data_IF_823729171621
#
_entry.id   IF_823729171621
#
_cell.length_a   1.000
_cell.length_b   1.000
_cell.length_c   1.000
_cell.angle_alpha   90.00
_cell.angle_beta   90.00
_cell.angle_gamma   90.00
#
_symmetry.space_group_name_H-M   'P 1'
#
loop_
_entity.id
_entity.type
_entity.pdbx_description
1 polymer ?
#
# COMPACT_ATOMS: atom_id res chain seq x y z
N UNK A 1 -3.90 15.84 -5.55
CA UNK A 1 -3.30 15.89 -4.49
C UNK A 1 -3.86 15.16 -3.63
N UNK A 2 -2.95 15.21 -2.06
CA UNK A 2 -3.18 14.66 -0.72
C UNK A 2 -4.61 14.65 -0.33
N UNK A 3 -5.06 16.09 -0.21
CA UNK A 3 -6.38 16.45 0.13
C UNK A 3 -7.55 16.23 -0.17
N UNK A 4 -7.15 15.98 -1.72
CA UNK A 4 -8.58 15.58 -2.68
C UNK A 4 -8.63 13.93 -2.26
N UNK A 5 -7.61 13.43 -1.87
CA UNK A 5 -7.62 11.89 -1.56
C UNK A 5 -8.05 11.53 -0.78
N UNK A 6 -7.89 12.27 0.46
CA UNK A 6 -8.47 11.89 1.75
C UNK A 6 -9.96 12.65 1.67
N UNK A 7 -10.22 13.29 1.03
CA UNK A 7 -11.74 13.81 0.69
C UNK A 7 -12.57 13.16 0.11
N UNK A 8 -11.53 12.25 -0.95
CA UNK A 8 -12.13 11.37 -2.04
C UNK A 8 -12.88 9.76 -1.36
N UNK A 9 -12.15 9.55 0.03
CA UNK A 9 -11.62 7.94 0.60
C UNK A 9 -13.12 9.38 1.72
N UNK A 10 -13.00 9.80 2.08
CA UNK A 10 -13.88 10.14 2.93
C UNK A 10 -15.69 10.24 2.20
N UNK A 11 -15.79 10.04 1.28
CA UNK A 11 -17.47 9.47 0.39
C UNK A 11 -17.68 8.06 1.06
N UNK A 12 -16.76 7.29 1.01
CA UNK A 12 -17.31 5.80 1.29
C UNK A 12 -16.88 6.04 2.50
N UNK A 13 -16.32 6.46 3.24
CA UNK A 13 -15.55 6.52 4.53
C UNK A 13 -16.42 7.81 5.83
N UNK A 14 -17.30 8.17 6.20
CA UNK A 14 -17.18 9.15 6.62
C UNK A 14 -16.36 9.59 7.69
N UNK A 15 -15.79 10.52 8.01
CA UNK A 15 -14.52 11.16 9.09
C UNK A 15 -14.43 12.57 8.65
N UNK A 16 -13.44 12.93 9.89
CA UNK A 16 -12.56 14.33 10.20
C UNK A 16 -11.63 14.01 9.29
N UNK A 17 -10.90 15.07 8.51
CA UNK A 17 -9.70 14.88 8.04
C UNK A 17 -9.29 16.11 8.27
N UNK A 18 -7.61 15.44 9.41
CA UNK A 18 -7.08 16.72 9.74
C UNK A 18 -5.71 16.77 8.94
N UNK A 19 -5.30 17.72 8.02
CA UNK A 19 -3.99 17.70 7.50
C UNK A 19 -2.76 18.50 8.27
N UNK A 20 -1.60 17.89 8.41
CA UNK A 20 -0.54 18.72 8.92
C UNK A 20 0.36 18.98 8.20
N UNK A 21 0.61 19.90 8.00
CA UNK A 21 1.61 21.09 6.88
C UNK A 21 2.67 21.23 8.00
N UNK A 22 3.74 21.12 7.82
CA UNK A 22 5.14 21.19 8.92
C UNK A 22 6.46 22.06 8.13
N UNK A 23 6.37 23.14 8.44
CA UNK A 23 6.71 24.32 7.73
C UNK A 23 8.43 24.12 8.13
N UNK A 24 8.94 25.05 7.89
CA UNK A 24 10.63 26.04 8.44
C UNK A 24 10.32 25.83 10.01
N UNK A 25 11.55 25.08 10.87
CA UNK A 25 11.47 25.06 12.18
C UNK A 25 12.42 25.99 12.71
N UNK A 26 12.89 26.48 11.67
CA UNK A 26 14.19 28.09 11.92
C UNK A 26 13.36 29.40 12.13
N UNK A 27 11.91 29.05 11.51
CA UNK A 27 11.36 30.61 11.48
C UNK A 27 10.65 30.95 12.96
N UNK A 28 9.96 31.88 13.29
CA UNK A 28 8.83 32.52 14.18
C UNK A 28 7.64 31.65 14.37
N UNK A 29 7.67 30.94 15.34
CA UNK A 29 6.50 29.79 15.77
C UNK A 29 5.35 30.35 15.31
N UNK A 30 4.28 29.94 14.63
CA UNK A 30 3.71 30.01 13.82
C UNK A 30 2.36 29.38 13.85
N UNK A 31 1.06 29.02 14.06
CA UNK A 31 -0.06 28.12 13.56
C UNK A 31 -1.25 28.88 12.68
N UNK A 32 -1.16 28.43 11.57
CA UNK A 32 -2.27 29.09 10.75
C UNK A 32 -3.11 27.77 10.76
N UNK A 33 -4.23 28.16 10.28
CA UNK A 33 -5.22 27.06 10.21
C UNK A 33 -6.81 27.23 9.33
N UNK A 34 -6.91 26.54 8.74
CA UNK A 34 -7.99 26.44 7.86
C UNK A 34 -9.11 25.27 7.93
N UNK A 35 -9.98 25.68 7.88
CA UNK A 35 -11.69 24.94 8.40
C UNK A 35 -12.12 24.88 6.85
N UNK A 36 -12.45 23.66 6.02
CA UNK A 36 -13.23 23.68 5.18
C UNK A 36 -14.33 22.88 5.16
N UNK A 37 -15.92 23.37 5.23
CA UNK A 37 -17.24 22.13 5.20
C UNK A 37 -17.78 22.46 4.01
N UNK A 38 -18.61 21.40 4.20
CA UNK A 38 -19.49 21.49 2.78
C UNK A 38 -19.07 21.17 1.42
N UNK A 39 -19.25 21.96 0.59
CA UNK A 39 -19.27 21.37 -1.07
C UNK A 39 -17.70 21.65 -1.20
N UNK A 40 -16.57 22.29 -0.79
CA UNK A 40 -15.16 22.00 -0.47
C UNK A 40 -14.65 20.98 0.02
N UNK A 41 -15.06 20.31 1.26
CA UNK A 41 -15.02 19.09 1.57
C UNK A 41 -15.91 17.68 1.59
N UNK A 42 -16.59 17.88 0.39
CA UNK A 42 -17.63 16.66 0.63
C UNK A 42 -18.44 16.77 2.04
N UNK A 43 -18.79 15.22 2.15
CA UNK A 43 -19.21 14.55 3.27
C UNK A 43 -18.27 15.11 4.93
N UNK A 44 -17.72 15.02 4.56
CA UNK A 44 -16.40 15.53 5.62
C UNK A 44 -15.98 16.57 6.00
N UNK A 45 -15.56 17.35 7.39
CA UNK A 45 -15.02 18.19 7.86
C UNK A 45 -12.74 18.05 7.39
N UNK A 46 -12.67 19.13 6.47
CA UNK A 46 -11.28 19.07 6.65
C UNK A 46 -10.80 19.85 7.86
N UNK A 47 -9.94 19.62 8.40
CA UNK A 47 -8.65 20.80 8.85
C UNK A 47 -7.31 20.93 8.48
N UNK A 48 -7.28 22.50 7.89
CA UNK A 48 -5.38 22.33 7.26
C UNK A 48 -5.01 22.80 8.52
N UNK A 49 -3.59 22.57 9.31
CA UNK A 49 -3.41 23.15 10.24
C UNK A 49 -1.51 23.00 9.38
N UNK A 50 -1.21 24.32 9.08
CA UNK A 50 0.01 24.83 8.97
C UNK A 50 1.28 25.09 10.25
N UNK A 51 1.87 24.06 10.91
CA UNK A 51 2.80 24.91 11.56
C UNK A 51 4.23 24.98 11.34
N UNK A 52 4.40 26.00 11.84
CA UNK A 52 6.11 26.63 11.84
C UNK A 52 6.84 27.10 13.02
N UNK A 53 7.96 27.02 12.88
CA UNK A 53 9.20 27.63 14.21
C UNK A 53 8.70 26.18 14.83
N UNK A 54 8.63 26.22 16.28
CA UNK A 54 9.49 25.48 17.60
C UNK A 54 8.19 24.73 17.07
N UNK A 55 6.68 25.22 17.09
CA UNK A 55 5.17 24.67 16.60
C UNK A 55 5.83 23.53 16.20
N UNK A 56 6.20 23.21 14.72
CA UNK A 56 6.51 21.91 13.72
C UNK A 56 7.56 20.98 15.03
N UNK A 57 7.74 21.32 15.98
CA UNK A 57 8.27 20.12 16.83
C UNK A 57 7.27 19.45 17.60
N UNK A 58 5.93 20.00 17.39
CA UNK A 58 4.96 19.03 18.10
C UNK A 58 3.64 19.16 17.86
N UNK A 59 3.83 18.55 16.48
CA UNK A 59 2.57 18.45 16.14
C UNK A 59 1.56 17.41 16.71
N UNK A 60 1.64 16.56 17.49
CA UNK A 60 0.75 15.48 17.89
C UNK A 60 0.20 16.82 19.02
N UNK A 61 0.53 17.34 19.51
CA UNK A 61 -0.09 18.22 21.08
C UNK A 61 -0.99 19.33 20.03
N UNK A 62 -0.47 19.42 18.83
CA UNK A 62 -1.53 20.73 18.27
C UNK A 62 -2.52 19.46 17.32
N UNK A 63 -2.64 18.58 17.08
CA UNK A 63 -4.01 17.77 16.85
C UNK A 63 -4.74 16.97 17.77
N UNK A 64 -4.23 16.74 18.75
CA UNK A 64 -4.96 16.21 19.74
C UNK A 64 -6.09 16.74 20.48
N UNK A 65 -6.30 17.74 20.25
CA UNK A 65 -7.93 18.72 20.65
C UNK A 65 -8.54 18.36 19.59
N UNK A 66 -8.36 18.43 18.29
CA UNK A 66 -9.03 18.06 17.17
C UNK A 66 -9.66 16.38 16.89
N UNK A 67 -9.37 15.78 17.46
CA UNK A 67 -9.47 14.58 17.63
C UNK A 67 -11.15 14.29 18.47
N UNK A 68 -11.91 13.13 17.68
CA UNK A 68 -13.03 12.86 18.91
C UNK A 68 -12.94 11.87 19.73
N UNK A 69 -12.95 11.95 20.96
CA UNK A 69 -13.64 10.79 21.78
C UNK A 69 -13.98 9.44 21.25
N UNK A 70 -13.45 8.57 21.04
CA UNK A 70 -13.83 6.96 20.88
C UNK A 70 -13.76 6.83 19.38
N UNK A 71 -13.15 7.85 18.71
CA UNK A 71 -13.69 7.25 17.26
C UNK A 71 -11.72 6.95 16.74
N UNK A 72 -11.68 5.89 15.84
CA UNK A 72 -10.04 5.10 15.85
C UNK A 72 -9.55 6.18 14.92
N UNK A 73 -8.48 6.54 14.99
CA UNK A 73 -7.64 7.35 14.51
C UNK A 73 -6.40 6.62 13.68
N UNK A 74 -6.49 7.27 12.13
CA UNK A 74 -5.68 6.46 11.08
C UNK A 74 -4.48 7.91 10.55
N UNK A 75 -3.53 7.28 10.70
CA UNK A 75 -2.24 8.27 10.42
C UNK A 75 -1.84 7.67 8.99
N UNK A 76 -1.81 9.25 7.88
CA UNK A 76 -1.12 8.36 6.97
C UNK A 76 -0.25 9.28 6.10
N UNK A 77 1.11 9.09 5.72
CA UNK A 77 2.08 9.77 5.31
C UNK A 77 1.74 9.76 3.66
N UNK A 78 1.35 10.94 2.82
CA UNK A 78 1.38 10.91 1.41
C UNK A 78 2.65 11.27 0.67
N UNK A 79 3.57 10.79 1.41
CA UNK A 79 4.92 10.82 1.02
C UNK A 79 5.91 10.53 1.77
N UNK A 80 7.06 10.46 1.85
CA UNK A 80 8.31 10.58 2.58
C UNK A 80 7.44 10.44 4.42
N UNK A 81 7.29 8.87 4.75
CA UNK A 81 7.05 8.63 6.27
C UNK A 81 8.40 8.47 6.63
N UNK A 82 8.16 8.72 8.44
CA UNK A 82 9.36 8.27 9.00
C UNK A 82 9.97 7.08 8.68
N UNK A 83 10.93 6.76 9.82
CA UNK A 83 11.45 5.63 9.52
C UNK A 83 10.79 4.80 10.51
N UNK A 84 10.30 4.91 11.37
CA UNK A 84 9.72 4.26 12.58
C UNK A 84 7.79 4.90 12.64
N UNK A 85 7.07 4.52 11.69
CA UNK A 85 6.34 5.54 11.97
C UNK A 85 5.39 4.94 13.33
N UNK A 86 5.24 3.86 13.66
CA UNK A 86 4.75 3.32 14.94
C UNK A 86 5.29 4.94 16.11
N UNK A 87 6.91 4.74 16.21
CA UNK A 87 7.05 5.71 17.52
C UNK A 87 7.04 7.73 17.24
N UNK A 88 6.73 7.62 15.89
CA UNK A 88 6.10 8.92 15.43
C UNK A 88 5.41 9.55 16.17
N UNK A 89 5.32 10.85 16.83
CA UNK A 89 4.37 11.52 17.23
C UNK A 89 3.13 11.71 16.36
N UNK A 90 3.18 11.52 15.75
CA UNK A 90 1.67 11.54 14.82
C UNK A 90 1.13 9.76 14.48
N UNK A 91 2.48 8.92 14.55
CA UNK A 91 1.84 7.55 14.18
C UNK A 91 1.37 6.87 15.39
N UNK A 92 1.76 7.40 16.93
CA UNK A 92 1.26 7.09 18.29
C UNK A 92 -0.01 7.15 18.32
N UNK A 93 -0.77 8.54 17.60
CA UNK A 93 -2.36 8.93 17.76
C UNK A 93 -2.94 7.66 17.16
N UNK A 94 -2.46 7.12 15.68
CA UNK A 94 -3.32 5.89 14.77
C UNK A 94 -3.12 4.69 15.15
N UNK A 95 -3.84 4.23 15.03
CA UNK A 95 -4.28 2.63 15.41
C UNK A 95 -3.93 2.08 13.94
N UNK A 96 -4.01 2.87 13.13
CA UNK A 96 -3.60 2.14 11.43
C UNK A 96 -2.71 3.40 10.91
N UNK A 97 -1.70 2.53 10.44
CA UNK A 97 -0.53 3.68 9.90
C UNK A 97 -0.10 3.27 8.62
N UNK A 98 -0.64 4.30 7.34
CA UNK A 98 -0.46 3.94 6.17
C UNK A 98 0.46 4.53 5.66
N UNK A 99 1.46 3.76 5.51
CA UNK A 99 2.66 4.43 4.25
C UNK A 99 2.59 4.05 2.81
N UNK A 100 3.37 4.41 1.67
CA UNK A 100 3.60 4.88 0.37
C UNK A 100 5.00 4.48 -0.20
N UNK A 101 5.56 3.48 -0.01
CA UNK A 101 6.75 2.94 -0.55
C UNK A 101 6.88 3.61 -2.07
N UNK A 102 5.25 3.56 -2.82
CA UNK A 102 6.29 4.07 -4.41
C UNK A 102 6.53 5.13 -4.55
N UNK A 103 5.98 6.04 -3.10
CA UNK A 103 6.53 7.55 -3.31
C UNK A 103 7.99 7.75 -2.53
N UNK A 104 8.74 6.70 -2.38
CA UNK A 104 10.32 6.73 -1.60
C UNK A 104 11.27 7.11 -2.18
N UNK A 105 11.95 7.67 -2.08
CA UNK A 105 13.29 7.88 -2.83
C UNK A 105 14.23 6.96 -3.35
N UNK A 106 14.28 6.37 -2.18
CA UNK A 106 15.28 4.99 -2.66
C UNK A 106 14.45 3.57 -2.41
N UNK A 107 13.92 3.41 -4.07
CA UNK A 107 12.49 2.21 -3.78
C UNK A 107 13.01 0.85 -3.94
N UNK A 108 14.48 0.90 -3.97
CA UNK A 108 15.31 -0.46 -3.90
C UNK A 108 15.05 -1.13 -2.76
N UNK A 109 15.62 -0.33 -1.59
CA UNK A 109 15.50 -0.44 0.09
C UNK A 109 14.29 -0.36 0.73
N UNK A 110 13.36 0.28 0.06
CA UNK A 110 12.15 0.74 1.32
C UNK A 110 11.48 -0.93 1.76
N UNK A 111 11.35 -1.60 0.74
CA UNK A 111 10.33 -2.64 1.59
C UNK A 111 11.51 -3.32 2.66
N UNK A 112 12.55 -3.62 2.31
CA UNK A 112 13.55 -3.70 3.53
C UNK A 112 13.58 -2.71 4.75
N UNK A 113 13.54 -1.39 4.54
CA UNK A 113 13.39 -0.49 5.72
C UNK A 113 12.01 -0.60 6.29
N UNK A 114 11.02 -1.19 5.23
CA UNK A 114 9.63 -1.24 6.58
C UNK A 114 9.72 -2.57 7.05
N UNK A 115 10.12 -3.32 6.85
CA UNK A 115 10.08 -4.87 7.49
C UNK A 115 11.30 -4.99 8.51
N UNK A 116 12.10 -3.65 8.51
CA UNK A 116 12.89 -3.62 9.63
C UNK A 116 11.94 -2.72 10.63
N UNK A 117 11.13 -1.78 10.45
CA UNK A 117 10.58 -1.42 11.29
C UNK A 117 8.99 -1.19 11.86
N UNK A 118 8.54 -2.74 11.00
CA UNK A 118 7.31 -2.85 11.05
C UNK A 118 6.67 -2.92 12.71
N UNK A 119 5.49 -2.45 12.89
CA UNK A 119 4.70 -2.69 13.51
C UNK A 119 3.52 -2.86 13.14
N UNK A 120 2.67 -3.88 14.51
CA UNK A 120 0.90 -3.87 14.18
C UNK A 120 0.35 -2.47 13.51
N UNK A 121 -0.54 -2.74 12.56
CA UNK A 121 -1.20 -1.49 12.38
C UNK A 121 -0.44 -0.86 11.35
N UNK A 122 0.48 -1.24 10.44
CA UNK A 122 1.28 -0.60 9.67
C UNK A 122 0.82 -1.13 8.55
N UNK A 123 0.82 -0.63 6.98
CA UNK A 123 0.07 -0.48 6.11
C UNK A 123 0.75 0.03 4.89
N UNK A 124 0.88 -0.69 3.66
CA UNK A 124 1.40 0.34 2.81
C UNK A 124 0.23 0.60 0.84
N UNK A 125 0.25 1.81 0.74
CA UNK A 125 -0.48 1.77 -0.23
C UNK A 125 -0.09 0.85 -1.50
N UNK A 126 0.96 0.71 -1.38
CA UNK A 126 1.80 -0.22 -2.90
C UNK A 126 1.45 -1.56 -2.48
N UNK A 127 0.83 -2.50 -1.08
CA UNK A 127 0.25 -3.71 -1.30
C UNK A 127 -1.24 -3.44 -1.64
N UNK A 128 -2.14 -2.36 -1.05
CA UNK A 128 -3.34 -2.31 -1.31
C UNK A 128 -3.33 -1.90 -2.74
N UNK A 129 -2.45 -1.88 -3.46
CA UNK A 129 -2.43 -1.23 -5.40
C UNK A 129 -2.45 -2.81 -5.91
N UNK A 130 -2.31 -3.81 -5.13
CA UNK A 130 -2.07 -5.40 -5.52
C UNK A 130 -3.21 -6.11 -4.98
N UNK A 131 -3.68 -5.35 -4.51
CA UNK A 131 -5.30 -6.34 -4.19
C UNK A 131 -6.09 -7.27 -4.87
N UNK A 132 -6.01 -6.70 -6.21
CA UNK A 132 -6.91 -6.95 -7.26
C UNK A 132 -6.16 -8.25 -7.81
N UNK A 133 -4.83 -7.75 -8.14
CA UNK A 133 -3.91 -9.48 -8.39
C UNK A 133 -3.71 -10.54 -7.79
N UNK A 134 -3.55 -10.16 -6.08
CA UNK A 134 -3.46 -11.19 -5.14
C UNK A 134 -5.17 -11.86 -5.17
N UNK A 135 -6.57 -11.07 -5.70
CA UNK A 135 -7.60 -12.08 -5.57
C UNK A 135 -7.94 -13.23 -6.55
N UNK A 136 -7.51 -12.41 -8.08
CA UNK A 136 -7.28 -13.07 -9.49
C UNK A 136 -6.29 -14.63 -8.69
N UNK A 137 -4.83 -14.27 -8.36
CA UNK A 137 -4.10 -15.32 -8.36
C UNK A 137 -4.72 -16.41 -6.89
N UNK A 138 -5.22 -16.24 -6.04
CA UNK A 138 -6.00 -17.06 -5.42
C UNK A 138 -6.85 -17.56 -6.06
N UNK A 139 -7.63 -17.02 -6.46
CA UNK A 139 -8.92 -18.09 -6.96
C UNK A 139 -8.24 -18.74 -8.07
N UNK A 140 -7.04 -18.20 -9.14
CA UNK A 140 -6.24 -19.27 -10.45
C UNK A 140 -5.95 -20.38 -9.34
N UNK A 141 -5.04 -20.45 -7.98
CA UNK A 141 -4.79 -21.72 -7.24
C UNK A 141 -6.34 -22.92 -6.67
N UNK A 142 -7.62 -21.85 -6.43
CA UNK A 142 -8.36 -22.85 -5.93
C UNK A 142 -9.08 -23.42 -6.81
N UNK A 143 -8.59 -23.37 -7.88
CA UNK A 143 -9.51 -24.60 -9.28
C UNK A 143 -8.57 -25.73 -9.83
N UNK A 144 -9.79 -26.50 -9.87
CA UNK A 144 -8.75 -27.68 -9.97
C UNK A 144 -8.14 -28.32 -11.47
N UNK A 145 -7.41 -28.61 -11.84
CA UNK A 145 -6.69 -30.29 -10.75
C UNK A 145 -5.71 -30.26 -9.44
N UNK A 146 -5.79 -28.67 -9.08
CA UNK A 146 -4.88 -28.48 -8.25
C UNK A 146 -3.23 -28.95 -7.95
N UNK A 147 -2.95 -29.74 -8.91
CA UNK A 147 -1.38 -30.10 -9.44
C UNK A 147 -0.33 -29.32 -8.96
N UNK A 148 0.43 -29.66 -8.11
CA UNK A 148 1.43 -28.97 -6.98
C UNK A 148 2.04 -27.52 -8.02
N UNK A 149 1.80 -26.68 -7.05
CA UNK A 149 2.97 -25.67 -7.97
C UNK A 149 4.18 -26.00 -7.12
N UNK A 150 5.44 -25.68 -8.29
CA UNK A 150 6.73 -26.06 -7.78
C UNK A 150 7.17 -24.93 -7.86
N UNK A 151 7.22 -23.56 -8.74
CA UNK A 151 7.77 -22.42 -8.23
C UNK A 151 6.73 -21.37 -9.21
N UNK A 152 7.70 -20.10 -8.87
CA UNK A 152 7.09 -19.02 -9.02
C UNK A 152 7.85 -17.94 -9.99
N UNK A 153 7.36 -17.39 -10.98
CA UNK A 153 7.91 -16.33 -11.66
C UNK A 153 7.47 -14.98 -11.29
N UNK A 154 7.83 -14.05 -11.32
CA UNK A 154 7.00 -12.44 -10.86
C UNK A 154 8.24 -11.82 -12.00
N UNK A 155 7.15 -11.47 -13.06
CA UNK A 155 8.02 -10.40 -13.84
C UNK A 155 7.09 -8.88 -13.63
N UNK A 156 7.96 -8.11 -13.90
CA UNK A 156 7.76 -6.37 -14.10
C UNK A 156 8.34 -5.69 -13.56
N UNK A 157 8.08 -4.24 -13.69
CA UNK A 157 9.17 -3.27 -13.69
C UNK A 157 10.13 -2.70 -12.42
N UNK A 158 11.28 -2.69 -12.65
CA UNK A 158 12.59 -2.61 -11.77
C UNK A 158 12.18 -1.78 -10.44
N UNK A 159 11.36 -0.97 -10.79
CA UNK A 159 10.87 -0.22 -9.15
C UNK A 159 9.69 -0.44 -9.42
N UNK A 160 8.94 -1.56 -8.78
CA UNK A 160 7.62 -1.62 -8.43
C UNK A 160 7.46 -2.26 -7.11
N UNK A 161 7.53 -2.03 -6.37
CA UNK A 161 7.24 -2.14 -4.72
C UNK A 161 6.10 -3.03 -4.56
N UNK A 162 4.75 -2.85 -5.09
CA UNK A 162 3.81 -3.73 -5.34
C UNK A 162 4.22 -5.02 -6.09
N UNK A 163 4.35 -4.72 -6.87
CA UNK A 163 5.35 -6.30 -7.58
C UNK A 163 6.14 -7.02 -6.87
N UNK A 164 6.91 -6.41 -6.28
CA UNK A 164 8.10 -7.07 -5.09
C UNK A 164 7.53 -7.62 -4.25
N UNK A 165 6.21 -7.41 -3.41
CA UNK A 165 5.18 -7.28 -1.97
C UNK A 165 4.80 -8.64 -2.45
N UNK A 166 3.62 -8.75 -3.78
CA UNK A 166 3.22 -9.69 -4.54
C UNK A 166 3.92 -10.85 -4.59
N UNK A 167 5.24 -10.61 -5.08
CA UNK A 167 6.82 -11.70 -5.04
C UNK A 167 6.59 -12.51 -3.83
N UNK A 168 6.86 -11.65 -2.91
CA UNK A 168 6.94 -11.85 -1.04
C UNK A 168 5.62 -12.67 -0.43
N UNK A 169 4.98 -11.87 -1.05
CA UNK A 169 3.15 -12.96 -0.68
C UNK A 169 3.20 -14.10 -0.95
N UNK A 170 3.51 -14.36 -2.82
CA UNK A 170 3.26 -15.58 -3.47
C UNK A 170 4.66 -16.52 -2.84
N UNK A 171 5.77 -15.95 -2.37
CA UNK A 171 6.30 -17.05 -1.42
C UNK A 171 6.14 -17.15 -0.09
N UNK A 172 5.61 -16.49 0.50
CA UNK A 172 5.35 -16.85 1.91
C UNK A 172 3.66 -17.77 1.75
N UNK A 173 2.94 -17.26 0.92
CA UNK A 173 1.69 -18.50 0.86
C UNK A 173 1.60 -19.63 0.23
N UNK A 174 2.88 -20.10 -0.55
CA UNK A 174 2.84 -20.84 -1.28
C UNK A 174 4.54 -22.37 -0.88
N UNK A 175 5.08 -21.26 -0.08
CA UNK A 175 6.30 -21.47 0.22
C UNK A 175 7.01 -22.23 -0.67
N UNK A 176 7.15 -21.83 -1.89
CA UNK A 176 8.15 -22.70 -3.05
C UNK A 176 8.82 -21.39 -3.21
N UNK A 177 10.11 -21.93 -4.28
CA UNK A 177 10.99 -20.83 -4.73
C UNK A 177 10.37 -20.19 -5.78
N UNK A 178 10.52 -18.32 -5.10
CA UNK A 178 10.01 -17.62 -6.06
C UNK A 178 11.02 -16.41 -6.71
N UNK A 179 11.21 -16.22 -8.26
CA UNK A 179 11.78 -15.80 -8.28
C UNK A 179 11.28 -14.34 -9.23
N UNK A 180 12.00 -13.26 -9.16
CA UNK A 180 11.54 -12.18 -9.35
C UNK A 180 12.84 -11.79 -10.41
N UNK A 181 11.79 -11.05 -11.76
CA UNK A 181 12.06 -10.39 -12.90
C UNK A 181 12.03 -9.08 -13.53
N UNK A 182 13.44 -8.39 -14.16
CA UNK A 182 12.66 -6.56 -14.54
C UNK A 182 11.66 -7.45 -16.00
N UNK A 183 10.60 -6.84 -16.40
CA UNK A 183 10.04 -6.66 -17.43
C UNK A 183 8.46 -6.45 -17.24
N UNK A 184 8.00 -6.82 -18.50
CA UNK A 184 6.32 -6.36 -18.45
C UNK A 184 5.50 -7.38 -17.13
N UNK A 185 4.43 -6.96 -16.81
CA UNK A 185 3.87 -7.51 -15.54
C UNK A 185 3.39 -8.71 -16.16
N UNK A 186 3.98 -9.87 -15.75
CA UNK A 186 3.46 -11.44 -15.62
C UNK A 186 3.98 -12.32 -14.51
N UNK A 187 2.75 -13.39 -14.12
CA UNK A 187 2.92 -13.84 -12.93
C UNK A 187 2.91 -15.59 -13.61
N UNK A 188 3.86 -16.58 -13.32
CA UNK A 188 3.62 -17.66 -13.45
C UNK A 188 3.62 -18.59 -12.70
N UNK A 189 2.67 -19.29 -12.34
CA UNK A 189 2.56 -20.53 -11.50
C UNK A 189 3.11 -21.60 -11.66
N UNK A 190 4.67 -22.23 -11.96
CA UNK A 190 4.82 -23.49 -12.87
C UNK A 190 3.99 -24.51 -11.90
N UNK A 191 3.88 -25.50 -12.50
CA UNK A 191 3.13 -26.81 -12.51
C UNK A 191 3.53 -27.96 -13.45
N UNK A 192 3.47 -29.12 -13.25
CA UNK A 192 4.01 -30.12 -14.01
C UNK A 192 3.07 -30.41 -15.32
N UNK A 193 1.79 -30.48 -14.68
CA UNK A 193 0.94 -30.20 -16.17
C UNK A 193 0.76 -29.14 -17.07
N UNK A 194 1.45 -28.27 -16.67
CA UNK A 194 1.63 -26.62 -17.31
C UNK A 194 1.41 -25.86 -16.52
N UNK A 195 2.03 -24.62 -16.66
CA UNK A 195 1.97 -22.75 -16.08
C UNK A 195 0.64 -22.40 -16.19
N UNK A 196 0.30 -22.17 -14.84
CA UNK A 196 -0.52 -20.91 -15.06
C UNK A 196 -0.12 -19.62 -15.11
N UNK A 197 -0.36 -18.98 -16.22
CA UNK A 197 0.47 -17.43 -16.68
C UNK A 197 -0.73 -16.92 -16.10
N UNK A 198 -0.83 -15.01 -15.62
CA UNK A 198 -1.52 -14.08 -15.65
C UNK A 198 -0.55 -12.99 -15.76
N UNK A 199 -1.06 -12.10 -17.20
CA UNK A 199 -0.19 -11.24 -17.78
C UNK A 199 -1.64 -10.07 -18.44
N UNK A 200 -0.79 -9.16 -18.73
CA UNK A 200 -1.88 -7.81 -18.98
C UNK A 200 -2.35 -8.25 -20.83
N UNK A 201 -2.97 -8.07 -21.17
CA UNK A 201 -3.36 -7.75 -22.88
C UNK A 201 -3.28 -6.04 -23.26
N UNK A 202 -2.95 -6.24 -24.58
CA UNK A 202 -2.91 -4.80 -25.38
C UNK A 202 -4.26 -4.08 -24.59
N UNK A 203 -5.30 -4.30 -24.31
CA UNK A 203 -6.01 -3.42 -23.55
C UNK A 203 -5.69 -3.22 -22.21
N UNK A 204 -5.08 -3.52 -21.75
CA UNK A 204 -4.83 -3.43 -20.03
C UNK A 204 -5.38 -4.62 -19.08
N UNK A 205 -6.32 -5.69 -19.77
CA UNK A 205 -6.77 -6.43 -19.23
C UNK A 205 -5.86 -7.59 -18.55
N UNK A 206 -6.34 -8.40 -17.19
CA UNK A 206 -5.66 -8.97 -16.62
C UNK A 206 -6.43 -10.43 -17.61
N UNK A 207 -5.08 -11.33 -18.08
CA UNK A 207 -5.52 -12.79 -18.82
C UNK A 207 -4.84 -13.63 -18.26
N UNK A 208 -5.65 -14.62 -17.83
CA UNK A 208 -5.64 -15.96 -16.28
C UNK A 208 -5.68 -16.98 -17.81
N UNK A 209 -4.30 -17.79 -18.10
CA UNK A 209 -3.97 -18.35 -19.02
C UNK A 209 -3.90 -19.90 -18.05
N UNK A 210 -4.43 -21.48 -18.32
CA UNK A 210 -4.32 -22.17 -17.88
C UNK A 210 -4.14 -23.72 -18.51
N UNK A 211 -3.52 -24.05 -18.53
CA UNK A 211 -3.39 -25.72 -19.17
C UNK A 211 -5.20 -26.20 -19.37
N UNK A 212 -5.40 -26.70 -20.84
CA UNK A 212 -6.28 -27.39 -20.95
C UNK A 212 -7.41 -26.37 -20.76
N UNK A 213 -7.47 -25.08 -20.30
CA UNK A 213 -8.78 -24.55 -19.97
C UNK A 213 -8.48 -22.95 -20.94
N UNK A 214 -10.34 -22.69 -21.11
CA UNK A 214 -10.13 -21.23 -21.81
C UNK A 214 -9.29 -20.01 -21.05
N UNK A 215 -9.06 -19.00 -21.62
CA UNK A 215 -8.47 -18.05 -21.09
C UNK A 215 -9.23 -16.98 -20.17
N UNK A 216 -9.39 -16.87 -19.02
CA UNK A 216 -10.28 -15.85 -18.40
C UNK A 216 -9.29 -14.35 -18.48
N UNK A 217 -10.73 -14.02 -18.56
CA UNK A 217 -10.29 -12.28 -19.14
C UNK A 217 -11.04 -11.05 -18.26
N UNK A 218 -10.37 -10.61 -17.30
CA UNK A 218 -10.63 -9.74 -16.12
C UNK A 218 -10.77 -8.16 -15.88
N UNK A 219 -11.16 -7.01 -16.38
CA UNK A 219 -10.61 -5.71 -16.64
C UNK A 219 -10.44 -5.50 -15.34
N UNK A 220 -9.14 -4.95 -15.98
CA UNK A 220 -8.44 -4.36 -14.55
C UNK A 220 -8.23 -2.74 -14.66
N UNK A 221 -9.26 -2.10 -13.59
CA UNK A 221 -8.87 -0.60 -13.37
C UNK A 221 -8.01 -0.09 -13.13
N UNK A 222 -7.34 1.00 -13.69
CA UNK A 222 -6.16 1.80 -12.70
C UNK A 222 -6.85 2.09 -11.49
N UNK A 223 -6.18 1.91 -10.00
CA UNK A 223 -6.93 2.42 -8.82
C UNK A 223 -5.94 3.55 -8.61
N UNK A 224 -6.65 4.77 -8.43
CA UNK A 224 -6.38 6.22 -8.00
C UNK A 224 -5.80 5.83 -6.59
N UNK A 225 -5.42 7.39 -5.75
CA UNK A 225 -5.04 7.32 -4.83
C UNK A 225 -6.22 7.22 -3.85
N UNK A 226 -7.36 8.15 -4.08
CA UNK A 226 -8.75 7.95 -3.21
C UNK A 226 -8.94 6.67 -2.75
N UNK A 227 -8.86 5.76 -4.25
CA UNK A 227 -9.97 4.12 -4.02
C UNK A 227 -8.90 3.67 -3.34
N UNK A 228 -7.40 3.65 -3.01
CA UNK A 228 -6.75 2.70 -2.10
C UNK A 228 -6.49 3.47 -1.08
N UNK A 229 -6.92 4.70 -0.82
CA UNK A 229 -7.13 5.15 0.52
C UNK A 229 -8.38 4.50 1.10
N UNK A 230 -9.39 4.66 0.60
CA UNK A 230 -10.77 4.63 0.64
C UNK A 230 -10.76 2.37 1.08
N UNK A 231 -10.04 1.80 0.26
CA UNK A 231 -10.01 0.72 0.79
C UNK A 231 -8.98 0.47 1.87
N UNK A 232 -7.77 1.00 2.40
CA UNK A 232 -7.12 0.85 3.90
C UNK A 232 -8.01 1.06 4.97
N UNK A 233 -9.50 2.01 4.34
CA UNK A 233 -10.02 2.60 5.96
C UNK A 233 -11.41 1.43 5.90
N UNK A 234 -11.50 0.37 4.91
CA UNK A 234 -12.54 -0.61 4.81
C UNK A 234 -12.41 -1.56 5.94
N UNK A 235 -10.87 -1.94 6.54
CA UNK A 235 -10.28 -2.53 7.31
C UNK A 235 -9.37 -2.10 8.11
N UNK A 236 -9.59 -1.83 9.74
CA UNK A 236 -8.45 -0.67 10.32
C UNK A 236 -7.45 -1.90 11.08
N UNK A 237 -8.25 -3.41 10.97
CA UNK A 237 -6.92 -4.09 11.75
C UNK A 237 -5.84 -4.61 11.25
N UNK A 238 -5.42 -5.70 12.58
CA UNK A 238 -3.32 -5.76 11.45
C UNK A 238 -3.72 -6.17 10.36
N UNK A 239 -3.29 -6.02 9.49
CA UNK A 239 -2.89 -6.90 8.31
C UNK A 239 -1.58 -7.59 8.57
N UNK A 240 -1.96 -8.94 9.02
CA UNK A 240 -0.92 -10.17 8.60
C UNK A 240 -0.56 -10.46 7.46
N UNK A 241 -0.90 -10.25 6.35
CA UNK A 241 -0.34 -11.45 5.42
C UNK A 241 0.36 -10.05 4.64
N UNK A 242 0.00 -8.64 4.69
CA UNK A 242 0.99 -7.52 4.39
C UNK A 242 2.30 -7.69 5.39
N UNK A 243 2.36 -8.33 6.89
CA UNK A 243 3.86 -8.52 7.15
C UNK A 243 4.29 -9.86 6.75
N UNK A 244 3.34 -10.97 6.54
CA UNK A 244 4.17 -12.06 5.58
C UNK A 244 4.42 -11.62 4.82
N UNK A 245 3.57 -10.86 3.54
CA UNK A 245 4.21 -10.94 2.21
C UNK A 245 5.87 -10.06 1.98
N UNK A 246 6.07 -8.84 3.28
CA UNK A 246 7.04 -7.66 3.37
C UNK A 246 8.23 -9.07 4.27
N UNK A 247 8.18 -9.91 4.90
CA UNK A 247 9.24 -10.97 5.40
C UNK A 247 9.52 -11.78 3.90
N UNK A 248 8.46 -12.11 3.01
CA UNK A 248 8.38 -12.85 1.98
C UNK A 248 9.38 -12.66 0.80
N UNK A 249 9.53 -11.18 0.94
CA UNK A 249 9.98 -10.22 -0.15
C UNK A 249 11.83 -10.53 -0.01
N UNK A 250 12.19 -11.05 1.52
CA UNK A 250 13.52 -11.43 1.86
C UNK A 250 14.00 -12.58 1.22
N UNK A 251 13.58 -13.32 0.60
CA UNK A 251 13.19 -15.20 0.47
C UNK A 251 13.07 -14.93 -1.01
N UNK A 252 13.02 -13.85 -1.53
CA UNK A 252 12.50 -14.14 -3.54
C UNK A 252 14.03 -13.58 -4.03
N UNK A 253 14.17 -14.68 -4.98
CA UNK A 253 15.23 -14.51 -5.78
C UNK A 253 14.95 -13.47 -7.23
N UNK A 254 15.94 -12.36 -7.01
CA UNK A 254 15.96 -11.21 -7.68
C UNK A 254 17.01 -11.22 -8.72
N UNK A 255 16.38 -11.76 -10.06
CA UNK A 255 16.93 -11.54 -11.13
C UNK A 255 17.23 -10.39 -12.45
N UNK A 256 18.48 -9.79 -12.52
CA UNK A 256 18.71 -8.73 -13.43
C UNK A 256 18.77 -7.68 -12.32
N UNK A 257 18.95 -7.23 -11.71
CA UNK A 257 19.43 -6.56 -10.58
C UNK A 257 21.05 -6.35 -10.74
N UNK A 258 21.61 -5.79 -11.37
CA UNK A 258 23.44 -5.99 -11.50
C UNK A 258 23.78 -5.19 -10.05
N UNK A 259 24.34 -5.34 -9.06
CA UNK A 259 25.28 -4.76 -8.43
C UNK A 259 25.69 -3.29 -8.49
#
# INVERSE_FOLDING_TARGET
>A
GAIEAAIGASREHPSRVIVVSLGDRGADSRLDAEIRVGGDAGASEVVVLSLVGELANHPRSVVTPFLLPDTPVVTWWPGAAPEHPADDPMGTLGRRRILDARRSCNPGTVLGRRLATYAPGDSDLAWTQVTQWRALLASAVERPPHTAITSVEVTGPTESPGVDLLAGWLRSALEVPTRRRIGSFEIRLIRDDGPTVMALDQNGNAVLTSPGKPDGRVAITHRELPVLLAEELRRLDIDEVYELALRGVTEVEFEGASA
#
